data_IF_223573564486
#
_entry.id   IF_223573564486
#
_cell.length_a   1.000
_cell.length_b   1.000
_cell.length_c   1.000
_cell.angle_alpha   90.00
_cell.angle_beta   90.00
_cell.angle_gamma   90.00
#
_symmetry.space_group_name_H-M   'P 1'
#
loop_
_entity.id
_entity.type
_entity.pdbx_description
1 polymer ?
#
# COMPACT_ATOMS: atom_id res chain seq x y z
N UNK A 1 0.48 22.60 18.20
CA UNK A 1 -0.67 21.62 17.26
C UNK A 1 0.14 21.05 16.35
N UNK A 2 0.34 20.25 15.93
CA UNK A 2 1.19 19.25 14.53
C UNK A 2 -0.47 19.26 13.86
N UNK A 3 -0.09 19.64 12.90
CA UNK A 3 -1.05 19.07 12.00
C UNK A 3 -1.14 17.52 11.38
N UNK A 4 -2.56 17.14 11.15
CA UNK A 4 -2.50 15.67 10.61
C UNK A 4 -1.97 15.44 9.80
N UNK A 5 -0.87 14.79 9.73
CA UNK A 5 -0.31 14.04 8.72
C UNK A 5 -0.94 13.30 7.85
N UNK A 6 -0.89 14.14 6.63
CA UNK A 6 -1.46 13.72 4.91
C UNK A 6 -0.93 12.20 4.89
N UNK A 7 -2.03 11.27 3.77
CA UNK A 7 -1.42 10.46 3.59
C UNK A 7 0.01 10.17 2.63
N UNK A 8 0.05 11.13 2.08
CA UNK A 8 1.26 11.01 1.38
C UNK A 8 2.54 11.45 2.39
N UNK A 9 2.21 12.59 3.59
CA UNK A 9 3.20 12.05 4.66
C UNK A 9 3.69 10.33 4.80
N UNK A 10 2.81 10.43 5.27
CA UNK A 10 3.09 8.94 5.28
C UNK A 10 3.17 7.82 4.29
N UNK A 11 2.81 7.98 3.51
CA UNK A 11 4.00 7.45 2.35
C UNK A 11 5.16 7.11 2.58
N UNK A 12 5.78 8.93 2.51
CA UNK A 12 7.22 9.10 2.76
C UNK A 12 8.06 8.92 3.15
N UNK A 13 7.39 8.60 4.55
CA UNK A 13 7.96 8.16 5.61
C UNK A 13 8.37 6.49 5.57
N UNK A 14 7.47 5.52 4.42
CA UNK A 14 7.86 4.07 4.18
C UNK A 14 9.38 4.12 4.32
N UNK A 15 10.29 3.03 4.74
CA UNK A 15 11.87 2.91 4.57
C UNK A 15 11.84 2.11 3.29
N UNK A 16 11.33 1.89 2.50
CA UNK A 16 11.30 0.87 1.36
C UNK A 16 11.56 1.83 -0.23
N UNK A 17 11.65 2.65 -0.07
CA UNK A 17 12.00 4.12 -1.29
C UNK A 17 13.37 4.03 -1.63
N UNK A 18 13.54 3.77 -2.70
CA UNK A 18 14.55 3.73 -3.45
C UNK A 18 14.47 5.75 -4.25
N UNK A 19 15.42 6.52 -3.29
CA UNK A 19 15.59 8.00 -3.46
C UNK A 19 14.42 8.78 -3.40
N UNK A 20 13.85 9.88 -4.03
CA UNK A 20 12.69 10.74 -3.91
C UNK A 20 11.37 10.15 -4.86
N UNK A 21 10.52 9.96 -3.86
CA UNK A 21 9.37 9.69 -4.30
C UNK A 21 8.44 11.19 -5.26
N UNK A 22 7.47 10.34 -6.00
CA UNK A 22 6.41 11.22 -6.61
C UNK A 22 5.19 10.06 -6.56
N UNK A 23 4.25 10.87 -5.60
CA UNK A 23 3.13 10.25 -5.30
C UNK A 23 1.71 10.92 -5.95
N UNK A 24 0.79 9.96 -6.80
CA UNK A 24 -0.65 10.44 -7.29
C UNK A 24 -1.86 9.22 -6.39
N UNK A 25 -3.06 10.18 -6.33
CA UNK A 25 -4.07 9.35 -5.69
C UNK A 25 -4.24 8.22 -6.93
N UNK A 26 -4.44 7.06 -6.87
CA UNK A 26 -5.48 6.13 -7.31
C UNK A 26 -6.73 6.09 -7.34
N UNK A 27 -7.72 6.58 -7.86
CA UNK A 27 -8.98 6.42 -7.29
C UNK A 27 -9.65 5.09 -7.71
N UNK A 28 -10.38 4.81 -6.61
CA UNK A 28 -11.24 3.27 -6.70
C UNK A 28 -11.14 2.87 -5.11
N UNK A 29 -11.48 1.32 -5.04
CA UNK A 29 -11.17 1.26 -3.49
C UNK A 29 -12.71 1.17 -2.87
N UNK A 30 -13.70 0.55 -2.75
CA UNK A 30 -14.34 0.54 -1.71
C UNK A 30 -13.84 0.93 -0.63
N UNK A 31 -12.99 -0.16 0.33
CA UNK A 31 -12.18 -0.55 1.65
C UNK A 31 -10.93 0.55 1.54
N UNK A 32 -10.30 0.77 0.80
CA UNK A 32 -8.75 1.31 0.77
C UNK A 32 -8.87 2.76 0.09
N UNK A 33 -7.73 3.62 0.50
CA UNK A 33 -7.59 4.23 -0.08
C UNK A 33 -5.87 3.76 -0.64
N UNK A 34 -5.78 4.06 -1.99
CA UNK A 34 -4.77 4.13 -3.37
C UNK A 34 -4.30 4.82 -3.75
N UNK A 35 -2.81 4.53 -4.09
CA UNK A 35 -1.65 5.74 -4.29
C UNK A 35 -1.01 5.05 -5.42
N UNK A 36 -0.49 5.34 -6.75
CA UNK A 36 0.57 4.78 -7.33
C UNK A 36 1.98 6.35 -6.76
N UNK A 37 2.73 5.25 -6.59
CA UNK A 37 3.96 6.08 -6.36
C UNK A 37 5.15 5.59 -7.02
N UNK A 38 5.94 6.42 -7.83
CA UNK A 38 7.01 6.73 -8.70
C UNK A 38 8.35 6.50 -7.45
N UNK A 39 9.01 5.83 -7.74
CA UNK A 39 10.67 6.07 -7.19
C UNK A 39 11.75 5.28 -8.25
N UNK A 40 13.00 5.23 -7.89
CA UNK A 40 14.38 4.99 -8.53
C UNK A 40 14.19 3.42 -9.40
N UNK A 41 13.14 2.92 -7.98
CA UNK A 41 12.88 1.42 -8.47
C UNK A 41 11.94 1.15 -9.80
N UNK A 42 11.16 2.34 -9.89
CA UNK A 42 9.95 2.20 -10.91
C UNK A 42 8.82 2.35 -9.92
N UNK A 43 7.76 1.82 -10.73
CA UNK A 43 6.47 2.24 -10.42
C UNK A 43 5.30 1.03 -8.81
N UNK A 44 5.00 1.96 -7.97
CA UNK A 44 4.82 1.01 -6.53
C UNK A 44 3.05 1.34 -6.63
N UNK A 45 2.20 0.81 -5.71
CA UNK A 45 0.83 0.66 -5.72
C UNK A 45 0.93 0.79 -4.17
N UNK A 46 0.40 1.87 -3.21
CA UNK A 46 0.62 1.93 -1.33
C UNK A 46 -0.96 2.04 -1.37
N UNK A 47 -1.50 0.70 -0.18
CA UNK A 47 -2.91 0.70 -0.11
C UNK A 47 -2.75 0.68 1.60
N UNK A 48 -3.52 2.10 2.22
CA UNK A 48 -4.02 2.33 2.80
C UNK A 48 -5.53 1.55 3.41
N UNK A 49 -5.72 0.80 4.60
CA UNK A 49 -6.75 0.32 4.99
C UNK A 49 -6.78 -0.32 6.77
N UNK A 50 -8.29 -0.65 6.60
CA UNK A 50 -8.42 -0.90 7.58
C UNK A 50 -9.37 -2.15 7.93
N UNK A 51 -9.31 -3.51 8.46
CA UNK A 51 -10.36 -4.31 8.41
C UNK A 51 -11.37 -4.25 8.06
N UNK A 52 -12.02 -4.73 7.52
CA UNK A 52 -13.82 -4.30 6.81
C UNK A 52 -14.32 -5.64 7.12
N UNK A 53 -15.23 -6.06 8.27
CA UNK A 53 -15.16 -7.77 8.50
C UNK A 53 -16.53 -7.91 7.82
N UNK A 54 -17.47 -6.68 7.70
CA UNK A 54 -18.97 -6.84 6.91
C UNK A 54 -18.80 -7.80 5.15
N UNK A 55 -17.62 -7.20 4.77
CA UNK A 55 -17.51 -7.47 3.76
C UNK A 55 -16.43 -8.87 3.13
N UNK A 56 -15.92 -9.59 4.76
CA UNK A 56 -15.04 -10.41 4.89
C UNK A 56 -13.55 -9.71 4.79
N UNK A 57 -13.14 -8.64 4.60
CA UNK A 57 -11.44 -8.30 4.17
C UNK A 57 -10.75 -7.89 5.47
N UNK A 58 -9.61 -8.60 5.74
CA UNK A 58 -8.79 -8.60 6.88
C UNK A 58 -7.67 -8.37 6.03
N UNK A 59 -6.91 -7.35 6.59
CA UNK A 59 -5.54 -6.76 5.63
C UNK A 59 -4.50 -7.95 6.39
N UNK A 60 -4.34 -8.79 7.37
CA UNK A 60 -3.33 -9.32 7.12
C UNK A 60 -3.64 -10.79 6.16
N UNK A 61 -4.76 -11.25 5.95
CA UNK A 61 -5.25 -12.11 4.70
C UNK A 61 -5.36 -11.86 3.89
N UNK A 62 -5.11 -10.63 3.16
CA UNK A 62 -4.69 -9.73 2.01
C UNK A 62 -2.68 -10.15 1.61
N UNK A 63 -2.64 -9.54 2.82
CA UNK A 63 -0.83 -9.88 2.86
C UNK A 63 -0.27 -11.36 2.33
N UNK A 64 -1.29 -11.92 2.99
CA UNK A 64 -0.45 -13.10 3.16
C UNK A 64 -1.18 -14.19 1.13
N UNK A 65 -2.15 -13.63 1.01
CA UNK A 65 -2.92 -13.80 -0.46
C UNK A 65 -1.83 -13.42 -1.29
N UNK A 66 -1.65 -11.92 -1.27
CA UNK A 66 -0.95 -11.30 -2.15
C UNK A 66 0.86 -11.91 -2.47
N UNK A 67 0.82 -12.31 -1.51
CA UNK A 67 2.51 -13.08 -1.29
C UNK A 67 2.20 -14.15 -2.31
N UNK A 68 0.98 -14.94 -1.60
CA UNK A 68 1.26 -16.33 -1.89
C UNK A 68 1.08 -16.50 -3.94
N UNK A 69 0.20 -15.34 -4.16
CA UNK A 69 -0.36 -15.37 -5.33
C UNK A 69 1.12 -14.65 -6.38
N UNK A 70 2.45 -13.83 -5.75
CA UNK A 70 3.34 -13.76 -6.18
C UNK A 70 4.09 -14.80 -6.71
N UNK A 71 4.35 -15.73 -5.84
CA UNK A 71 4.78 -17.05 -5.25
C UNK A 71 4.50 -17.90 -5.98
N UNK A 72 3.45 -17.31 -6.39
CA UNK A 72 2.97 -18.72 -7.62
C UNK A 72 2.53 -18.19 -9.28
N UNK A 73 3.71 -16.81 -9.19
CA UNK A 73 3.63 -16.08 -10.86
C UNK A 73 2.78 -15.26 -11.60
N UNK A 74 1.54 -14.94 -10.64
CA UNK A 74 0.57 -14.54 -11.46
C UNK A 74 0.01 -12.54 -10.61
N UNK A 75 0.86 -12.52 -10.08
CA UNK A 75 0.69 -11.00 -9.00
C UNK A 75 1.85 -10.41 -8.87
N UNK A 76 2.04 -9.21 -8.94
CA UNK A 76 2.99 -8.78 -8.22
C UNK A 76 3.57 -8.89 -7.13
N UNK A 77 5.05 -8.20 -6.64
CA UNK A 77 5.81 -8.81 -5.62
C UNK A 77 4.98 -7.72 -4.16
N UNK A 78 5.42 -8.00 -3.20
CA UNK A 78 4.62 -7.38 -1.71
C UNK A 78 6.22 -7.14 -1.48
N UNK A 79 6.45 -5.39 -1.39
CA UNK A 79 7.97 -4.86 -1.41
C UNK A 79 7.70 -4.19 -0.09
N UNK A 80 7.06 -3.75 0.57
CA UNK A 80 6.16 -3.60 2.02
C UNK A 80 4.87 -4.24 2.58
N UNK A 81 5.02 -4.02 3.76
CA UNK A 81 3.87 -4.47 4.61
C UNK A 81 3.95 -4.36 6.33
N UNK A 82 2.71 -3.93 6.61
CA UNK A 82 2.62 -3.39 7.74
C UNK A 82 1.37 -3.06 8.24
N UNK A 83 0.89 -2.96 9.34
CA UNK A 83 -0.64 -3.01 10.19
C UNK A 83 -1.02 -2.00 9.10
N UNK A 84 -2.21 -1.99 8.22
CA UNK A 84 -2.90 -1.17 7.63
C UNK A 84 -2.50 -0.58 6.66
N UNK A 85 -0.74 -0.60 5.90
CA UNK A 85 -0.42 -0.81 4.86
C UNK A 85 0.23 -1.96 3.94
N UNK A 86 -0.28 -1.82 2.56
CA UNK A 86 0.25 -3.01 1.84
C UNK A 86 0.89 -1.83 0.32
#
# INVERSE_FOLDING_TARGET
MNAPLVAEDRIRALPCWSGSIEIEPLPGGLSNANYVVTDAAGRHVVRFGQDFPFHHVFREREVMTARAAHAAGFAPAVHYAEPGIL
#
